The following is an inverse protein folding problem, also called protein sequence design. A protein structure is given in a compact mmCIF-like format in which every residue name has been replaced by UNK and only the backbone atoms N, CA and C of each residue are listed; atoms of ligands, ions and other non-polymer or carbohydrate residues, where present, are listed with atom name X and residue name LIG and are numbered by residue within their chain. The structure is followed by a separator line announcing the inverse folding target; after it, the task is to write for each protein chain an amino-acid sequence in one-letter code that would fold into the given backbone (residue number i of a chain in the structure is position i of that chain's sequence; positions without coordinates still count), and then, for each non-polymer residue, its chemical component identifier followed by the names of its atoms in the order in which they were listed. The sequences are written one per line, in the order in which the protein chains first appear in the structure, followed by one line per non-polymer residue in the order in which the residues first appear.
data_IF_975182097380
#
_entry.id   IF_975182097380
#
_cell.length_a   1.000
_cell.length_b   1.000
_cell.length_c   1.000
_cell.angle_alpha   90.00
_cell.angle_beta   90.00
_cell.angle_gamma   90.00
#
_symmetry.space_group_name_H-M   'P 1'
#
loop_
_entity.id
_entity.type
_entity.pdbx_description
1 polymer ?
#
# COMPACT_ATOMS: atom_id res chain seq x y z
N UNK A 1 0.31 4.84 -6.46
CA UNK A 1 1.57 5.09 -7.29
C UNK A 1 2.61 4.46 -7.06
N UNK A 2 3.15 3.63 -6.25
CA UNK A 2 3.82 2.41 -6.46
C UNK A 2 3.18 1.62 -7.11
N UNK A 3 1.92 0.59 -7.70
CA UNK A 3 1.77 0.08 -8.04
C UNK A 3 1.36 0.19 -9.81
N UNK A 4 1.56 1.56 -9.97
CA UNK A 4 1.84 1.89 -11.56
C UNK A 4 3.12 2.07 -11.94
N UNK A 5 4.11 2.13 -10.77
CA UNK A 5 5.83 2.01 -11.38
C UNK A 5 6.17 0.56 -11.59
N UNK A 6 5.39 -0.28 -10.59
CA UNK A 6 5.61 -1.92 -10.43
C UNK A 6 5.23 -2.79 -11.47
N UNK A 7 3.57 -1.98 -12.35
CA UNK A 7 3.17 -2.37 -13.69
C UNK A 7 4.04 -2.30 -14.51
N UNK A 8 4.57 -0.95 -14.83
CA UNK A 8 5.54 -0.38 -15.83
C UNK A 8 6.63 -1.52 -16.26
N UNK A 9 7.10 -2.04 -14.60
CA UNK A 9 8.17 -2.41 -14.41
C UNK A 9 7.78 -4.02 -15.00
N UNK A 10 6.79 -4.50 -14.93
CA UNK A 10 6.25 -6.20 -15.30
C UNK A 10 6.40 -5.88 -16.41
N UNK A 11 5.73 -5.25 -17.54
CA UNK A 11 5.96 -4.98 -18.54
C UNK A 11 7.32 -5.01 -19.89
N UNK A 12 7.94 -4.08 -18.84
CA UNK A 12 9.67 -4.03 -19.19
C UNK A 12 10.17 -5.72 -18.96
N UNK A 13 9.81 -6.04 -18.13
CA UNK A 13 10.20 -7.57 -18.09
C UNK A 13 9.78 -8.37 -18.59
N UNK A 14 8.50 -8.46 -18.91
CA UNK A 14 7.85 -9.42 -20.20
C UNK A 14 8.78 -9.10 -21.46
N UNK A 15 9.13 -7.68 -21.46
CA UNK A 15 9.53 -7.73 -22.78
C UNK A 15 11.01 -7.68 -22.74
N UNK A 16 11.82 -8.02 -22.31
CA UNK A 16 13.16 -8.62 -21.95
C UNK A 16 13.35 -9.15 -23.02
N UNK A 17 14.45 -8.86 -24.15
CA UNK A 17 14.70 -9.35 -25.24
C UNK A 17 15.77 -11.07 -24.69
N UNK A 18 15.87 -12.18 -24.97
CA UNK A 18 16.73 -12.98 -24.67
C UNK A 18 18.12 -12.74 -24.89
N UNK A 19 19.09 -13.06 -23.57
CA UNK A 19 19.96 -12.65 -23.95
C UNK A 19 21.33 -11.14 -24.05
N UNK A 20 20.14 -10.53 -24.00
CA UNK A 20 20.31 -9.01 -23.99
C UNK A 20 20.79 -8.48 -22.22
N UNK A 21 21.98 -8.41 -22.41
CA UNK A 21 22.45 -8.14 -20.79
C UNK A 21 22.23 -6.63 -20.22
N UNK A 22 22.21 -6.13 -21.04
CA UNK A 22 22.55 -4.48 -21.21
C UNK A 22 21.14 -4.17 -20.20
N UNK A 23 19.87 -4.86 -21.40
CA UNK A 23 18.54 -4.66 -20.73
C UNK A 23 18.55 -4.94 -19.38
N UNK A 24 18.74 -6.63 -19.30
CA UNK A 24 18.38 -6.88 -17.76
C UNK A 24 19.87 -6.38 -16.90
N UNK A 25 20.58 -6.04 -17.12
CA UNK A 25 21.23 -4.58 -15.85
C UNK A 25 20.59 -3.33 -15.92
N UNK A 26 19.43 -3.33 -17.16
CA UNK A 26 19.00 -1.94 -16.17
C UNK A 26 17.58 -2.46 -15.48
N UNK A 27 17.02 -3.31 -15.82
CA UNK A 27 16.05 -3.71 -15.07
C UNK A 27 16.46 -4.12 -13.81
N UNK A 28 17.15 -4.77 -14.01
CA UNK A 28 17.96 -5.39 -12.45
C UNK A 28 18.15 -4.31 -11.23
N UNK A 29 18.21 -3.17 -12.08
CA UNK A 29 19.49 -1.56 -10.96
C UNK A 29 18.02 -1.03 -10.63
N UNK A 30 16.68 -0.68 -12.01
CA UNK A 30 15.60 -0.52 -11.78
C UNK A 30 14.67 -0.88 -10.95
N UNK A 31 14.57 -2.16 -10.77
CA UNK A 31 14.05 -3.43 -9.62
C UNK A 31 14.75 -2.94 -8.44
N UNK A 32 15.60 -3.14 -8.39
CA UNK A 32 16.22 -2.81 -6.47
C UNK A 32 15.96 -1.15 -6.65
N UNK A 33 16.33 -0.28 -7.50
CA UNK A 33 15.65 1.28 -6.61
C UNK A 33 14.03 1.37 -6.32
N UNK A 34 13.39 0.17 -6.79
CA UNK A 34 12.00 0.23 -6.63
C UNK A 34 11.79 -0.67 -5.47
N UNK A 35 12.22 -1.29 -5.00
CA UNK A 35 12.37 -1.93 -3.49
C UNK A 35 12.40 -1.30 -3.07
N UNK A 36 13.81 -0.50 -2.63
CA UNK A 36 14.02 0.53 -2.00
C UNK A 36 12.78 1.98 -1.54
N UNK A 37 12.20 1.80 -2.66
CA UNK A 37 11.80 3.31 -2.49
C UNK A 37 10.83 2.49 -1.85
N UNK A 38 9.64 1.52 -1.79
CA UNK A 38 8.30 0.97 -1.46
C UNK A 38 8.54 0.46 -0.11
N UNK A 39 9.31 -0.71 0.09
CA UNK A 39 9.99 -1.53 0.37
C UNK A 39 11.02 -0.99 2.45
N UNK A 40 11.86 -0.29 1.87
CA UNK A 40 13.30 0.26 2.05
C UNK A 40 14.18 -1.00 1.41
N UNK A 41 15.51 -0.33 2.87
CA UNK A 41 16.76 -1.21 1.74
C UNK A 41 17.16 -2.27 3.31
N UNK A 42 16.22 -2.52 3.95
CA UNK A 42 16.26 -3.58 4.71
C UNK A 42 15.21 -4.94 4.19
N UNK A 43 14.60 -4.73 3.06
CA UNK A 43 13.88 -5.61 2.41
C UNK A 43 14.10 -6.87 2.05
N UNK A 44 13.66 -7.83 2.53
CA UNK A 44 13.77 -9.08 1.72
C UNK A 44 13.96 -9.51 0.71
N UNK A 45 13.04 -9.04 -0.12
CA UNK A 45 13.54 -8.73 -1.80
C UNK A 45 14.50 -8.16 -2.62
N UNK A 46 15.71 -7.92 -1.73
CA UNK A 46 16.84 -7.29 -2.26
C UNK A 46 17.83 -8.75 -2.53
N UNK A 47 17.69 -9.89 -1.39
CA UNK A 47 18.05 -11.45 -1.25
C UNK A 47 17.73 -11.78 -1.58
N UNK A 48 15.91 -11.75 -2.54
CA UNK A 48 15.33 -12.58 -3.45
C UNK A 48 15.96 -12.51 -4.89
N UNK A 49 16.24 -10.59 -5.16
CA UNK A 49 16.98 -10.53 -6.37
C UNK A 49 18.31 -10.73 -6.59
N UNK A 50 18.80 -10.65 -5.39
CA UNK A 50 20.44 -10.81 -5.88
C UNK A 50 20.58 -12.19 -6.07
N UNK A 51 19.92 -13.82 -5.29
CA UNK A 51 19.78 -14.65 -5.70
C UNK A 51 19.37 -15.32 -7.10
N UNK A 52 18.71 -14.30 -7.97
CA UNK A 52 18.21 -14.51 -9.10
C UNK A 52 19.66 -15.16 -9.69
N UNK A 53 19.82 -15.78 -10.45
CA UNK A 53 20.95 -16.52 -11.55
C UNK A 53 20.40 -16.08 -12.91
N UNK A 54 20.73 -15.63 -14.20
CA UNK A 54 21.08 -15.90 -15.49
C UNK A 54 21.67 -16.77 -16.27
N UNK A 55 23.17 -17.58 -15.31
CA UNK A 55 24.12 -17.59 -15.70
C UNK A 55 24.22 -19.46 -15.46
N UNK A 56 24.50 -20.28 -16.30
CA UNK A 56 24.35 -21.68 -15.34
C UNK A 56 25.93 -21.75 -14.70
N UNK A 57 26.08 -22.57 -13.62
CA UNK A 57 26.82 -22.66 -12.58
C UNK A 57 28.17 -23.78 -13.61
N UNK A 58 27.59 -24.76 -14.40
CA UNK A 58 28.41 -25.93 -15.07
C UNK A 58 27.68 -25.52 -16.27
N UNK A 59 28.87 -25.93 -16.88
CA UNK A 59 28.53 -25.32 -18.67
C UNK A 59 28.10 -27.29 -19.57
N UNK A 60 26.72 -26.80 -20.22
CA UNK A 60 26.77 -28.21 -21.19
C UNK A 60 25.72 -27.53 -22.19
N UNK A 61 25.38 -28.43 -23.24
CA UNK A 61 24.52 -27.97 -23.95
C UNK A 61 23.31 -27.36 -23.76
N UNK A 62 22.41 -26.01 -24.13
CA UNK A 62 21.66 -25.40 -23.82
C UNK A 62 21.42 -24.86 -22.39
N UNK A 63 22.39 -25.48 -21.37
CA UNK A 63 22.82 -24.96 -20.04
C UNK A 63 22.41 -23.39 -19.87
N UNK A 64 22.91 -22.72 -21.02
CA UNK A 64 22.73 -20.89 -20.97
C UNK A 64 21.13 -20.80 -21.45
N UNK A 65 20.70 -21.06 -22.20
CA UNK A 65 19.04 -20.70 -22.32
C UNK A 65 18.42 -20.89 -21.33
N UNK A 66 18.48 -22.18 -20.38
CA UNK A 66 17.64 -22.72 -19.36
C UNK A 66 18.29 -21.58 -18.19
N UNK A 67 19.49 -21.20 -17.99
CA UNK A 67 19.16 -20.66 -17.24
C UNK A 67 19.19 -19.54 -17.31
N UNK A 68 18.97 -18.76 -18.43
CA UNK A 68 18.48 -17.60 -18.81
C UNK A 68 16.98 -17.73 -18.75
N UNK A 69 16.54 -18.58 -18.63
CA UNK A 69 14.86 -18.84 -19.17
C UNK A 69 14.15 -19.19 -17.59
N UNK A 70 15.45 -19.57 -16.73
CA UNK A 70 14.96 -19.71 -15.27
C UNK A 70 15.13 -18.32 -14.54
N UNK A 71 16.19 -17.57 -15.10
CA UNK A 71 16.64 -16.41 -14.07
C UNK A 71 15.03 -15.64 -14.45
N UNK A 72 14.72 -15.10 -16.05
CA UNK A 72 13.57 -14.29 -16.45
C UNK A 72 12.48 -14.61 -15.44
N UNK A 73 12.14 -15.73 -15.36
CA UNK A 73 10.98 -16.57 -14.83
C UNK A 73 10.91 -16.12 -13.65
N UNK A 74 12.09 -16.10 -12.53
CA UNK A 74 11.94 -15.77 -11.38
C UNK A 74 12.01 -14.31 -11.34
N UNK A 75 12.47 -13.13 -11.83
CA UNK A 75 12.65 -11.61 -12.31
C UNK A 75 11.27 -11.25 -12.43
N UNK A 76 10.61 -11.95 -13.06
CA UNK A 76 9.18 -11.35 -13.57
C UNK A 76 7.88 -11.96 -11.78
N UNK A 77 8.57 -13.55 -11.45
CA UNK A 77 7.24 -13.52 -10.52
C UNK A 77 8.28 -12.58 -9.06
N UNK A 78 9.21 -12.17 -8.76
CA UNK A 78 9.12 -11.22 -8.11
C UNK A 78 8.80 -9.86 -8.24
N UNK A 79 8.83 -9.37 -9.26
CA UNK A 79 8.25 -7.83 -9.82
C UNK A 79 6.66 -8.40 -9.89
N UNK A 80 5.74 -9.32 -10.08
CA UNK A 80 4.45 -9.70 -9.87
C UNK A 80 3.84 -9.88 -8.20
N UNK A 81 4.69 -11.01 -7.41
CA UNK A 81 4.52 -10.54 -5.81
C UNK A 81 4.56 -9.15 -5.45
N UNK A 82 5.77 -8.33 -5.45
CA UNK A 82 5.43 -7.01 -4.92
C UNK A 82 4.60 -5.96 -5.91
N UNK A 83 3.72 -6.67 -6.94
CA UNK A 83 2.54 -5.59 -7.48
C UNK A 83 1.68 -6.02 -6.74
N UNK A 84 1.51 -7.32 -6.00
CA UNK A 84 -0.01 -8.00 -5.49
C UNK A 84 0.58 -7.41 -4.35
N UNK A 85 1.32 -7.27 -3.53
CA UNK A 85 1.37 -7.05 -2.37
C UNK A 85 1.29 -5.41 -1.99
N UNK A 86 1.66 -4.71 -2.70
CA UNK A 86 1.83 -3.11 -3.02
C UNK A 86 0.38 -2.85 -3.46
N UNK A 87 -0.22 -3.12 -4.23
CA UNK A 87 -1.85 -3.17 -4.11
C UNK A 87 -2.75 -3.76 -3.09
N UNK A 88 -2.35 -4.79 -1.84
CA UNK A 88 -3.22 -5.35 -0.66
C UNK A 88 -2.40 -3.84 0.48
N UNK A 89 -1.47 -3.75 0.01
CA UNK A 89 -0.96 -2.83 1.16
C UNK A 89 -1.95 -1.08 0.95
N UNK A 90 -1.98 -0.75 -0.25
CA UNK A 90 -2.72 0.66 -0.63
C UNK A 90 -4.37 0.59 -0.14
N UNK A 91 -4.73 -1.08 -0.63
CA UNK A 91 -6.28 -1.30 0.03
C UNK A 91 -6.81 -1.06 1.62
N UNK A 92 -5.84 -1.67 2.04
CA UNK A 92 -5.72 -1.38 3.75
C UNK A 92 -5.27 -0.34 4.20
N UNK A 93 -4.90 0.61 3.02
CA UNK A 93 -4.21 2.26 3.55
C UNK A 93 -5.68 2.75 3.75
N UNK A 94 -6.30 2.48 2.35
CA UNK A 94 -7.81 2.80 1.79
C UNK A 94 -9.11 2.76 3.40
N UNK A 95 -9.24 1.51 3.72
CA UNK A 95 -9.92 1.15 4.74
C UNK A 95 -9.48 1.27 5.62
N UNK A 96 -8.42 1.82 6.52
CA UNK A 96 -7.98 2.47 7.54
C UNK A 96 -8.62 4.01 7.78
N UNK A 97 -8.47 4.65 6.66
CA UNK A 97 -8.31 6.18 6.58
C UNK A 97 -10.26 6.28 6.59
N UNK A 98 -10.66 5.38 5.78
CA UNK A 98 -12.38 5.50 5.69
C UNK A 98 -12.38 5.04 7.41
N UNK A 99 -12.46 4.37 8.04
CA UNK A 99 -11.83 3.64 9.39
C UNK A 99 -12.24 4.86 10.44
N UNK A 100 -11.38 5.68 10.26
CA UNK A 100 -10.57 6.75 10.72
C UNK A 100 -11.79 7.93 10.64
N UNK A 101 -11.99 8.08 9.38
CA UNK A 101 -13.08 9.22 8.86
C UNK A 101 -14.66 9.09 9.43
N UNK A 102 -14.84 7.49 9.55
CA UNK A 102 -16.38 6.77 10.75
C UNK A 102 -16.10 7.27 11.91
N UNK A 103 -15.20 7.15 12.89
CA UNK A 103 -14.72 7.60 14.14
C UNK A 103 -14.90 8.59 14.11
N UNK A 104 -14.27 9.84 13.52
CA UNK A 104 -14.57 11.48 13.32
C UNK A 104 -15.67 11.53 13.64
N UNK A 105 -16.40 11.38 11.87
CA UNK A 105 -17.52 11.74 12.32
C UNK A 105 -18.84 11.60 13.40
N UNK A 106 -18.87 10.54 13.76
CA UNK A 106 -19.75 10.15 14.97
C UNK A 106 -18.97 10.65 15.83
N UNK A 107 -17.65 10.87 16.50
CA UNK A 107 -17.56 12.08 16.93
C UNK A 107 -18.14 12.54 17.61
N UNK A 108 -17.87 13.65 15.96
CA UNK A 108 -18.43 15.36 15.54
C UNK A 108 -20.04 15.12 15.87
N UNK A 109 -21.08 13.96 15.71
CA UNK A 109 -22.15 14.07 15.55
C UNK A 109 -22.69 13.70 16.99
N UNK A 110 -21.68 13.09 17.67
CA UNK A 110 -22.32 12.71 19.14
C UNK A 110 -22.46 14.28 20.15
N UNK A 111 -20.76 15.09 20.04
CA UNK A 111 -20.84 16.05 20.56
C UNK A 111 -21.79 17.16 20.00
N UNK A 112 -22.01 17.05 18.77
CA UNK A 112 -22.97 18.11 17.96
C UNK A 112 -24.33 18.07 18.93
N UNK A 113 -25.20 16.63 19.08
CA UNK A 113 -26.54 16.32 20.14
C UNK A 113 -25.96 16.71 21.38
N UNK A 114 -25.02 16.47 22.07
CA UNK A 114 -24.66 16.78 23.40
C UNK A 114 -24.72 17.99 23.30
N UNK A 115 -24.61 19.03 22.31
CA UNK A 115 -24.44 20.46 22.71
C UNK A 115 -26.14 21.11 22.86
N UNK A 116 -26.33 20.10 21.84
CA UNK A 116 -28.04 20.73 21.40
C UNK A 116 -29.09 20.27 22.71
N UNK A 117 -28.33 19.29 22.87
CA UNK A 117 -29.73 19.09 24.31
C UNK A 117 -29.06 20.28 25.61
N UNK A 118 -28.01 19.89 25.60
CA UNK A 118 -27.80 20.75 27.00
C UNK A 118 -28.56 22.37 26.93
N UNK A 119 -28.27 23.07 25.66
CA UNK A 119 -28.73 23.87 25.01
C UNK A 119 -30.48 23.79 25.26
N UNK A 120 -31.35 23.12 25.00
CA UNK A 120 -32.40 22.39 25.26
C UNK A 120 -32.82 22.42 26.57
N UNK A 121 -32.18 21.60 27.73
CA UNK A 121 -32.09 21.25 29.23
C UNK A 121 -31.67 23.15 30.03
N UNK A 122 -31.16 23.77 29.40
CA UNK A 122 -31.33 24.99 29.71
C UNK A 122 -32.43 25.60 30.32
N UNK A 123 -32.44 25.74 28.45
CA UNK A 123 -34.20 26.40 28.31
C UNK A 123 -35.21 26.43 28.95
N UNK A 124 -35.50 24.48 29.06
CA UNK A 124 -37.00 24.45 29.91
C UNK A 124 -36.58 24.47 31.55
N UNK A 125 -35.31 24.58 32.04
CA UNK A 125 -35.02 24.26 33.30
C UNK A 125 -35.29 25.83 33.80
N UNK A 126 -35.09 27.02 33.02
CA UNK A 126 -35.17 28.15 33.16
C UNK A 126 -36.77 28.70 33.24
N UNK A 127 -37.56 28.17 32.81
CA UNK A 127 -38.95 28.41 31.95
C UNK A 127 -39.69 27.52 33.37
N UNK A 128 -39.12 26.76 33.75
CA UNK A 128 -39.43 25.80 35.37
C UNK A 128 -39.36 26.76 36.73
N UNK A 129 -37.74 27.18 36.52
CA UNK A 129 -37.60 28.22 37.42
C UNK A 129 -38.22 29.56 37.31
N UNK A 130 -38.89 30.12 36.16
CA UNK A 130 -39.78 31.16 36.29
C UNK A 130 -40.90 30.90 36.86
N UNK A 131 -41.77 29.99 35.91
CA UNK A 131 -43.17 29.31 36.50
C UNK A 131 -43.49 28.91 38.01
N UNK A 132 -42.16 28.83 38.76
CA UNK A 132 -42.33 28.19 39.85
C UNK A 132 -41.77 29.69 41.03
N UNK A 133 -41.54 30.59 40.13
CA UNK A 133 -41.46 32.12 41.02
C UNK A 133 -42.71 33.35 40.67
N UNK A 134 -43.34 32.93 39.98
CA UNK A 134 -44.80 33.59 39.58
C UNK A 134 -46.12 32.63 40.31
N UNK A 135 -45.38 31.28 40.73
CA UNK A 135 -46.63 31.13 41.89
C UNK A 135 -46.62 31.07 43.59
N UNK A 136 -45.47 31.48 43.46
CA UNK A 136 -44.70 31.65 45.15
C UNK A 136 -44.90 33.13 45.22
N UNK A 137 -45.09 34.01 44.50
CA UNK A 137 -45.49 35.32 44.92
C UNK A 137 -47.05 35.79 44.52
#
# INVERSE_FOLDING_TARGET
MNTLLLKNLAEQANQLPTKNLKELDYLTQKTRMYINQIYGYESLYHKTLDSIKFFPLYYYPGSYDISWKNGHDKLKNLIVVMEEESSIIEKAKKLNKIKILKKKIKHWITKQFQSKLKIIRNTILGKIVNLALEYFI
#
